data_IF_095769431106
#
_entry.id   IF_095769431106
#
_cell.length_a   1.000
_cell.length_b   1.000
_cell.length_c   1.000
_cell.angle_alpha   90.00
_cell.angle_beta   90.00
_cell.angle_gamma   90.00
#
_symmetry.space_group_name_H-M   'P 1'
#
loop_
_entity.id
_entity.type
_entity.pdbx_description
1 polymer ?
#
# COMPACT_ATOMS: atom_id res chain seq x y z
N UNK A 1 -9.47 36.00 -9.22
CA UNK A 1 -8.61 35.21 -10.54
C UNK A 1 -6.97 34.96 -9.47
N UNK A 2 -6.70 33.93 -9.83
CA UNK A 2 -5.34 33.65 -9.52
C UNK A 2 -4.35 34.42 -9.66
N UNK A 3 -3.38 34.78 -8.38
CA UNK A 3 -2.30 35.72 -9.30
C UNK A 3 -1.23 35.66 -10.24
N UNK A 4 -0.93 34.05 -10.53
CA UNK A 4 -0.12 33.62 -11.44
C UNK A 4 -0.69 32.97 -12.66
N UNK A 5 -2.06 32.17 -13.14
CA UNK A 5 -2.34 32.29 -14.10
C UNK A 5 -3.45 33.66 -14.67
N UNK A 6 -3.55 34.43 -14.44
CA UNK A 6 -4.38 35.88 -14.43
C UNK A 6 -5.78 35.52 -14.98
N UNK A 7 -6.18 34.00 -14.90
CA UNK A 7 -7.62 33.77 -15.43
C UNK A 7 -8.42 32.95 -14.35
N UNK A 8 -7.81 31.71 -13.70
CA UNK A 8 -8.98 30.94 -12.73
C UNK A 8 -9.05 31.42 -11.89
N UNK A 9 -10.60 31.69 -11.80
CA UNK A 9 -11.41 31.66 -11.04
C UNK A 9 -11.13 31.44 -9.73
N UNK A 10 -11.32 32.26 -8.19
CA UNK A 10 -11.22 31.48 -7.21
C UNK A 10 -12.45 30.21 -6.75
N UNK A 11 -13.58 30.15 -7.29
CA UNK A 11 -14.10 28.90 -7.72
C UNK A 11 -13.15 27.49 -7.83
N UNK A 12 -12.02 27.77 -8.08
CA UNK A 12 -11.72 26.76 -9.30
C UNK A 12 -11.28 25.37 -7.99
N UNK A 13 -12.29 24.50 -8.39
CA UNK A 13 -11.63 23.17 -7.53
C UNK A 13 -10.71 22.68 -7.97
N UNK A 14 -9.22 22.10 -7.17
CA UNK A 14 -8.27 21.13 -7.81
C UNK A 14 -8.77 20.01 -7.95
N UNK A 15 -8.39 19.03 -8.93
CA UNK A 15 -8.36 17.57 -9.40
C UNK A 15 -7.15 17.17 -9.36
N UNK A 16 -6.95 16.50 -8.17
CA UNK A 16 -5.69 15.50 -8.11
C UNK A 16 -5.85 13.82 -8.57
N UNK A 17 -5.28 13.04 -9.24
CA UNK A 17 -5.12 12.04 -9.71
C UNK A 17 -4.33 11.03 -8.99
N UNK A 18 -4.22 11.36 -7.68
CA UNK A 18 -3.18 10.38 -7.50
C UNK A 18 -3.00 10.39 -5.92
N UNK A 19 -3.20 9.39 -5.06
CA UNK A 19 -3.15 9.65 -3.83
C UNK A 19 -1.93 9.41 -2.88
N UNK A 20 -1.82 9.69 -2.05
CA UNK A 20 -0.64 9.79 -1.17
C UNK A 20 -0.81 9.34 0.05
N UNK A 21 -0.15 8.22 0.87
CA UNK A 21 -0.41 7.15 1.98
C UNK A 21 0.75 7.85 2.38
N UNK A 22 0.97 8.38 3.70
CA UNK A 22 1.64 8.58 4.99
C UNK A 22 1.84 7.66 5.94
N UNK A 23 2.76 6.64 6.51
CA UNK A 23 2.69 6.02 7.65
C UNK A 23 3.89 6.49 8.45
N UNK A 24 3.40 6.33 9.95
CA UNK A 24 5.04 6.73 10.75
C UNK A 24 5.56 5.17 11.11
N UNK A 25 6.66 5.59 11.42
CA UNK A 25 7.50 4.37 11.35
C UNK A 25 7.93 4.31 13.28
N UNK A 26 7.73 3.47 13.71
CA UNK A 26 8.05 3.45 15.42
C UNK A 26 9.33 2.21 15.48
N UNK A 27 10.18 2.45 16.31
CA UNK A 27 11.03 1.83 16.90
C UNK A 27 11.47 1.18 17.82
N UNK A 28 10.41 1.23 18.26
CA UNK A 28 9.98 0.04 19.69
C UNK A 28 10.96 -1.22 20.27
N UNK A 29 10.98 -1.66 18.89
CA UNK A 29 12.15 -2.51 19.11
C UNK A 29 13.41 -2.59 19.53
N UNK A 30 13.70 -0.79 19.35
CA UNK A 30 15.11 -0.39 19.61
C UNK A 30 14.91 0.23 21.30
N UNK A 31 13.71 -0.08 21.93
CA UNK A 31 13.24 0.38 22.79
C UNK A 31 12.64 -0.23 24.05
N UNK A 32 13.15 -1.80 23.72
CA UNK A 32 11.80 -2.40 24.76
C UNK A 32 11.04 -2.52 26.39
N UNK A 33 11.22 -1.36 26.72
CA UNK A 33 10.74 -0.65 28.00
C UNK A 33 9.95 0.66 27.89
N UNK A 34 9.75 0.74 26.59
CA UNK A 34 8.58 1.64 26.72
C UNK A 34 7.17 1.38 25.84
N UNK A 35 6.96 1.96 26.89
CA UNK A 35 5.23 1.74 26.53
C UNK A 35 4.64 1.84 24.73
N UNK A 36 4.52 1.03 24.13
CA UNK A 36 4.14 0.97 23.06
C UNK A 36 2.50 1.66 22.27
N UNK A 37 2.13 1.98 23.36
CA UNK A 37 0.38 2.41 23.55
C UNK A 37 0.50 3.93 22.51
N UNK A 38 -0.34 4.11 21.78
CA UNK A 38 -0.07 5.17 20.73
C UNK A 38 -1.07 5.98 21.59
N UNK A 39 -0.63 7.55 21.93
CA UNK A 39 -1.38 7.82 22.26
C UNK A 39 -0.98 9.68 21.72
N UNK A 40 -1.70 10.68 22.59
CA UNK A 40 -1.60 12.33 21.61
C UNK A 40 -0.12 12.76 22.15
N UNK A 41 1.16 11.78 22.46
CA UNK A 41 2.31 11.77 22.31
C UNK A 41 2.94 11.58 21.14
N UNK A 42 3.85 12.21 20.29
CA UNK A 42 4.74 11.72 18.99
C UNK A 42 6.06 10.49 19.50
N UNK A 43 5.50 9.55 19.25
CA UNK A 43 6.48 8.38 19.97
C UNK A 43 7.06 7.83 18.15
N UNK A 44 6.47 8.17 16.58
CA UNK A 44 7.74 8.18 15.71
C UNK A 44 9.09 8.57 15.49
N UNK A 45 9.59 8.08 15.01
CA UNK A 45 10.85 7.95 14.55
C UNK A 45 11.35 8.77 13.03
N UNK A 46 10.24 8.59 12.29
CA UNK A 46 10.37 9.48 11.21
C UNK A 46 9.05 8.51 10.16
N UNK A 47 8.64 8.96 9.02
CA UNK A 47 7.31 8.36 8.45
C UNK A 47 7.80 7.88 7.06
N UNK A 48 7.10 6.15 6.48
CA UNK A 48 6.81 6.16 4.93
C UNK A 48 6.04 6.99 4.15
N UNK A 49 6.54 7.46 2.85
CA UNK A 49 5.79 8.24 1.78
C UNK A 49 5.42 7.20 0.55
N UNK A 50 3.99 6.96 0.13
CA UNK A 50 3.95 6.17 -0.87
C UNK A 50 3.28 6.95 -1.68
N UNK A 51 3.31 7.27 -3.02
CA UNK A 51 2.00 7.67 -4.55
C UNK A 51 2.02 6.73 -5.15
N UNK A 52 0.81 5.98 -5.28
CA UNK A 52 -0.46 5.72 -6.72
C UNK A 52 -1.38 5.86 -6.72
N UNK A 53 -2.07 5.31 -7.63
CA UNK A 53 -3.63 5.91 -8.12
C UNK A 53 -4.83 5.67 -7.49
N UNK A 54 -4.73 5.03 -6.44
CA UNK A 54 -5.74 4.54 -5.94
C UNK A 54 -5.19 4.44 -3.91
N UNK A 55 -6.38 4.76 -3.45
CA UNK A 55 -5.66 4.45 -1.57
C UNK A 55 -5.21 3.07 -1.52
N UNK A 56 -5.07 1.64 -2.03
CA UNK A 56 -4.90 0.35 -2.17
C UNK A 56 -3.60 0.01 -2.65
N UNK A 57 -3.30 1.12 -3.54
CA UNK A 57 -2.29 0.73 -4.01
C UNK A 57 -0.70 2.10 -3.21
N UNK A 58 -1.43 2.99 -2.98
CA UNK A 58 -0.48 3.70 -1.98
C UNK A 58 -0.04 2.89 -0.82
N UNK A 59 -1.41 2.83 0.03
CA UNK A 59 -1.23 1.96 0.91
C UNK A 59 0.15 0.60 1.45
N UNK A 60 -0.34 0.10 0.14
CA UNK A 60 0.57 -1.22 0.69
C UNK A 60 2.18 -0.72 -0.18
N UNK A 61 2.67 0.48 -0.69
CA UNK A 61 3.49 0.92 -1.19
C UNK A 61 3.93 1.24 -0.19
N UNK A 62 3.27 2.39 0.82
CA UNK A 62 3.67 2.86 2.48
C UNK A 62 4.05 1.40 3.29
N UNK A 63 3.20 0.66 3.53
CA UNK A 63 3.17 -0.48 4.05
C UNK A 63 5.18 -1.11 3.79
N UNK A 64 4.91 -1.30 2.64
CA UNK A 64 6.68 -2.12 2.33
C UNK A 64 7.83 -0.99 2.84
N UNK A 65 7.52 0.15 2.50
CA UNK A 65 8.24 1.37 2.87
C UNK A 65 8.81 1.17 4.08
N UNK A 66 8.24 0.70 5.13
CA UNK A 66 8.29 1.13 6.22
C UNK A 66 9.43 0.28 7.02
N UNK A 67 10.29 -0.33 6.33
CA UNK A 67 11.57 -1.34 5.91
C UNK A 67 11.34 -2.06 7.85
N UNK A 68 10.01 -3.10 7.33
CA UNK A 68 10.27 -3.72 8.70
C UNK A 68 9.84 -5.32 8.31
N UNK A 69 10.52 -5.65 6.70
CA UNK A 69 10.25 -6.95 6.60
C UNK A 69 8.84 -7.62 6.42
N UNK A 70 7.95 -6.33 6.20
CA UNK A 70 6.71 -6.47 5.76
C UNK A 70 6.30 -6.24 4.08
N UNK A 71 5.46 -7.08 3.71
CA UNK A 71 5.04 -6.75 1.84
C UNK A 71 3.68 -6.59 1.83
N UNK A 72 2.96 -6.83 2.76
CA UNK A 72 1.49 -6.08 2.77
C UNK A 72 0.72 -6.27 4.18
N UNK A 73 -0.38 -7.15 4.17
CA UNK A 73 -1.19 -7.37 5.68
C UNK A 73 -0.75 -8.83 5.74
N UNK A 74 0.45 -8.91 6.23
CA UNK A 74 0.64 -10.62 7.14
C UNK A 74 -0.05 -10.67 7.59
N UNK A 75 -0.44 -11.98 8.31
CA UNK A 75 -1.67 -12.16 9.32
C UNK A 75 0.25 -11.82 10.37
N UNK A 76 -0.70 -11.25 11.74
CA UNK A 76 -0.03 -11.20 13.00
C UNK A 76 -0.29 -12.40 14.23
N UNK A 77 -1.61 -12.94 13.51
CA UNK A 77 -1.56 -14.00 15.05
C UNK A 77 -1.60 -14.62 14.07
N UNK A 78 -0.50 -16.01 15.19
CA UNK A 78 0.05 -16.96 14.67
C UNK A 78 0.09 -17.80 15.08
N UNK A 79 -1.00 -18.37 15.78
CA UNK A 79 -1.47 -19.85 17.47
C UNK A 79 -1.67 -20.96 16.23
N UNK A 80 -0.94 -22.16 16.16
CA UNK A 80 -1.33 -23.22 15.31
C UNK A 80 -2.74 -23.99 16.46
N UNK A 81 -2.79 -23.79 17.57
CA UNK A 81 -4.01 -24.38 18.58
C UNK A 81 -4.95 -23.13 19.01
N UNK A 82 -5.04 -22.17 18.68
CA UNK A 82 -5.74 -21.26 19.20
C UNK A 82 -7.20 -21.64 18.60
N UNK A 83 -8.52 -21.50 19.59
CA UNK A 83 -9.85 -21.83 19.16
C UNK A 83 -10.34 -20.37 18.43
N UNK A 84 -11.23 -20.44 17.35
CA UNK A 84 -12.03 -19.18 16.70
C UNK A 84 -12.36 -18.21 17.84
N UNK A 85 -12.84 -18.65 18.52
CA UNK A 85 -13.29 -17.61 20.05
C UNK A 85 -12.45 -17.11 20.85
N UNK A 86 -11.22 -18.11 21.22
CA UNK A 86 -9.46 -17.04 21.66
C UNK A 86 -9.07 -15.90 20.42
N UNK A 87 -9.06 -16.80 19.58
CA UNK A 87 -8.49 -15.66 18.13
C UNK A 87 -9.08 -14.81 18.19
N UNK A 88 -11.02 -14.35 17.72
CA UNK A 88 -11.36 -13.18 17.72
C UNK A 88 -11.37 -12.64 19.02
N UNK A 89 -10.86 -12.91 20.72
CA UNK A 89 -10.93 -12.18 21.37
C UNK A 89 -9.38 -11.18 21.47
N UNK A 90 -8.67 -12.38 21.12
CA UNK A 90 -6.90 -11.88 21.14
C UNK A 90 -7.24 -10.45 20.07
N UNK A 91 -7.91 -10.64 19.14
CA UNK A 91 -8.33 -9.22 17.76
C UNK A 91 -8.78 -8.58 18.52
N UNK A 92 -9.65 -8.24 18.99
CA UNK A 92 -10.61 -7.37 19.40
C UNK A 92 -10.10 -6.57 20.71
N UNK A 93 -9.06 -7.16 21.46
CA UNK A 93 -8.53 -6.62 21.87
C UNK A 93 -7.13 -5.75 21.61
N UNK A 94 -6.76 -6.27 20.17
CA UNK A 94 -5.61 -5.22 19.68
C UNK A 94 -6.16 -5.01 18.96
N UNK A 95 -7.57 -4.44 18.62
CA UNK A 95 -8.24 -3.52 17.91
C UNK A 95 -8.33 -2.70 18.63
N UNK A 96 -8.39 -2.48 19.95
CA UNK A 96 -9.27 -1.38 20.63
C UNK A 96 -8.40 -0.47 21.64
N UNK A 97 -6.74 -1.46 21.89
CA UNK A 97 -5.82 -0.82 21.60
C UNK A 97 -5.00 0.31 20.99
N UNK A 98 -4.61 1.63 20.56
CA UNK A 98 -3.95 1.82 19.56
C UNK A 98 -2.72 1.37 19.72
N UNK A 99 -1.95 1.25 18.78
CA UNK A 99 -0.38 0.12 18.51
C UNK A 99 -0.09 0.76 16.58
N UNK A 100 0.75 0.47 16.42
CA UNK A 100 1.61 0.40 15.32
C UNK A 100 1.26 -0.41 14.32
N UNK A 101 1.11 -1.52 14.87
CA UNK A 101 0.36 -2.59 14.46
C UNK A 101 -1.06 -3.06 14.10
N UNK A 102 -1.75 -2.26 14.84
CA UNK A 102 -3.26 -2.16 14.50
C UNK A 102 -3.78 -2.31 13.21
N UNK A 103 -2.90 -1.58 11.82
CA UNK A 103 -3.28 -2.01 10.62
C UNK A 103 -3.49 -3.23 10.20
N UNK A 104 -2.63 -3.92 10.45
CA UNK A 104 -2.85 -5.31 10.30
C UNK A 104 -3.36 -6.67 11.17
N UNK A 105 -4.25 -5.81 12.25
CA UNK A 105 -5.13 -6.30 12.98
C UNK A 105 -6.50 -6.51 12.79
N UNK A 106 -6.49 -5.20 12.08
CA UNK A 106 -7.59 -4.90 10.85
C UNK A 106 -8.02 -5.87 9.56
N UNK A 107 -6.69 -6.15 8.91
CA UNK A 107 -6.58 -7.36 8.10
C UNK A 107 -7.17 -8.64 8.61
N UNK A 108 -6.36 -8.88 9.91
CA UNK A 108 -6.68 -10.28 10.68
C UNK A 108 -8.20 -10.26 10.99
N UNK A 109 -8.99 -9.33 11.69
CA UNK A 109 -9.78 -9.02 12.07
C UNK A 109 -10.85 -9.42 10.41
N UNK A 110 -10.58 -8.62 9.44
CA UNK A 110 -11.45 -8.98 8.13
C UNK A 110 -11.41 -10.15 7.70
N UNK A 111 -9.98 -11.02 7.56
CA UNK A 111 -9.92 -12.69 7.56
C UNK A 111 -11.17 -13.19 8.45
N UNK A 112 -10.89 -13.32 9.99
CA UNK A 112 -12.32 -13.83 10.73
C UNK A 112 -13.58 -13.32 10.19
N UNK A 113 -13.53 -12.52 8.93
CA UNK A 113 -15.29 -12.49 8.73
C UNK A 113 -15.65 -11.35 9.91
N UNK A 114 -14.76 -10.58 10.47
CA UNK A 114 -15.47 -9.05 11.31
C UNK A 114 -16.10 -7.98 10.40
N UNK A 115 -17.72 -7.57 10.58
CA UNK A 115 -18.00 -6.42 9.70
C UNK A 115 -16.98 -5.24 9.66
N UNK A 116 -17.02 -4.26 8.53
CA UNK A 116 -16.41 -3.02 8.90
C UNK A 116 -16.90 -2.04 9.52
N UNK A 117 -18.47 -2.08 10.17
CA UNK A 117 -19.19 -1.93 11.15
C UNK A 117 -18.60 -2.29 12.87
N UNK A 118 -18.48 -3.29 12.94
CA UNK A 118 -17.96 -3.90 14.28
C UNK A 118 -16.11 -3.33 13.98
N UNK A 119 -15.33 -3.80 13.94
CA UNK A 119 -14.03 -2.73 13.69
C UNK A 119 -13.99 -1.69 13.68
N UNK A 120 -14.65 -0.35 12.73
CA UNK A 120 -15.46 0.75 13.29
C UNK A 120 -15.27 1.08 14.51
N UNK A 121 -16.44 0.38 15.04
CA UNK A 121 -16.82 0.59 16.16
C UNK A 121 -15.84 0.42 17.25
N UNK A 122 -14.63 -0.79 17.22
CA UNK A 122 -13.62 -1.03 17.82
C UNK A 122 -12.37 0.33 18.22
N UNK A 123 -12.41 0.43 16.60
CA UNK A 123 -10.86 1.23 16.63
C UNK A 123 -10.95 2.81 16.12
N UNK A 124 -12.38 3.72 15.95
CA UNK A 124 -12.34 4.42 15.49
C UNK A 124 -11.96 5.05 14.38
N UNK A 125 -11.87 3.61 13.48
CA UNK A 125 -11.26 3.93 11.91
C UNK A 125 -12.73 4.24 10.91
N UNK A 126 -13.04 5.48 10.09
CA UNK A 126 -13.91 5.36 9.23
C UNK A 126 -13.87 4.36 8.65
N UNK A 127 -14.91 3.46 8.26
CA UNK A 127 -15.57 2.22 7.29
C UNK A 127 -14.97 2.74 5.96
N UNK A 128 -14.87 3.67 5.52
CA UNK A 128 -13.96 3.54 4.27
C UNK A 128 -13.04 3.04 4.01
N UNK A 129 -12.16 3.21 5.04
CA UNK A 129 -10.44 2.59 5.21
C UNK A 129 -10.36 1.42 5.58
N UNK A 130 -11.23 0.86 6.20
CA UNK A 130 -11.26 -0.52 6.56
C UNK A 130 -11.91 -1.84 5.09
N UNK A 131 -12.81 -1.05 4.49
CA UNK A 131 -13.20 -1.14 3.17
C UNK A 131 -12.33 -1.76 1.75
N UNK A 132 -11.30 -0.75 2.07
CA UNK A 132 -9.78 -0.33 1.08
C UNK A 132 -9.64 -1.55 1.23
N UNK A 133 -8.71 -1.80 2.81
CA UNK A 133 -8.14 -2.78 3.60
C UNK A 133 -9.15 -3.99 3.23
N UNK A 134 -10.26 -4.29 3.16
CA UNK A 134 -11.02 -5.43 2.89
C UNK A 134 -11.14 -6.15 1.55
N UNK A 135 -11.10 -4.94 0.64
CA UNK A 135 -10.60 -5.32 -1.12
C UNK A 135 -9.53 -6.01 -1.38
N UNK A 136 -8.18 -5.65 -0.41
CA UNK A 136 -7.16 -6.11 -0.47
C UNK A 136 -6.99 -7.50 -0.30
N UNK A 137 -7.94 -7.93 1.01
CA UNK A 137 -7.63 -9.16 1.68
C UNK A 137 -8.66 -10.10 0.49
N UNK A 138 -9.70 -9.90 -0.12
CA UNK A 138 -10.02 -10.42 -0.68
C UNK A 138 -8.82 -10.66 -1.83
N UNK A 139 -8.37 -9.99 -2.74
CA UNK A 139 -7.29 -10.26 -3.54
C UNK A 139 -6.15 -11.21 -3.00
N UNK A 140 -6.82 -11.43 -1.49
CA UNK A 140 -4.83 -12.32 -0.95
C UNK A 140 -5.82 -13.64 -0.88
N UNK A 141 -7.05 -13.97 -0.95
CA UNK A 141 -7.89 -14.87 -0.54
C UNK A 141 -7.81 -15.25 -2.24
N UNK A 142 -7.77 -14.84 -3.23
CA UNK A 142 -8.73 -15.34 -4.28
C UNK A 142 -7.15 -15.58 -5.27
N UNK A 143 -5.47 -14.91 -5.00
CA UNK A 143 -4.41 -15.49 -4.74
C UNK A 143 -4.37 -16.72 -4.61
N UNK A 144 -4.78 -17.10 -3.22
CA UNK A 144 -4.49 -18.41 -2.42
C UNK A 144 -5.40 -19.30 -2.67
N UNK A 145 -6.88 -19.29 -3.44
CA UNK A 145 -8.14 -19.78 -3.87
C UNK A 145 -8.74 -20.29 -2.85
N UNK A 146 -8.42 -19.53 -1.71
CA UNK A 146 -9.73 -19.70 -0.43
C UNK A 146 -10.48 -18.42 -0.56
N UNK A 147 -11.80 -18.87 -0.35
CA UNK A 147 -13.01 -17.87 0.01
C UNK A 147 -13.03 -17.69 1.20
N UNK A 148 -13.05 -15.68 1.58
CA UNK A 148 -13.15 -14.81 2.26
C UNK A 148 -14.12 -15.26 3.70
N UNK A 149 -14.43 -15.53 4.26
CA UNK A 149 -15.40 -15.89 5.59
C UNK A 149 -16.59 -14.79 5.80
N UNK A 150 -17.82 -14.71 5.02
CA UNK A 150 -18.68 -14.03 5.08
C UNK A 150 -19.14 -13.19 3.76
N UNK A 151 -18.38 -13.05 2.68
CA UNK A 151 -18.90 -12.52 1.66
C UNK A 151 -19.72 -12.80 0.33
N UNK A 152 -20.86 -12.66 0.58
CA UNK A 152 -21.88 -13.09 -0.59
C UNK A 152 -21.75 -12.23 -1.73
N UNK A 153 -21.19 -12.95 -2.55
CA UNK A 153 -20.79 -12.26 -4.36
C UNK A 153 -19.48 -13.22 -5.23
N UNK A 154 -18.96 -13.71 -4.31
CA UNK A 154 -18.03 -15.18 -5.65
C UNK A 154 -18.59 -16.15 -5.86
N UNK A 155 -19.07 -15.95 -7.71
CA UNK A 155 -19.38 -17.34 -8.22
C UNK A 155 -19.10 -18.86 -7.36
N UNK A 156 -20.31 -19.82 -7.69
CA UNK A 156 -20.26 -20.74 -6.79
C UNK A 156 -19.74 -21.71 -7.66
N UNK A 157 -18.70 -21.95 -8.26
CA UNK A 157 -18.04 -22.62 -9.18
C UNK A 157 -16.38 -22.69 -8.66
N UNK A 158 -15.82 -22.56 -7.55
CA UNK A 158 -14.42 -22.47 -7.41
C UNK A 158 -13.77 -23.50 -6.43
N UNK A 159 -13.84 -24.91 -6.75
CA UNK A 159 -12.82 -25.83 -6.08
C UNK A 159 -11.41 -26.35 -6.58
N UNK A 160 -11.14 -25.76 -7.65
CA UNK A 160 -9.51 -25.78 -8.16
C UNK A 160 -8.61 -24.71 -7.99
N UNK A 161 -7.86 -24.59 -7.52
CA UNK A 161 -6.59 -23.80 -7.31
C UNK A 161 -6.51 -22.93 -8.87
N UNK A 162 -7.37 -21.50 -8.82
CA UNK A 162 -6.91 -20.85 -9.95
C UNK A 162 -5.68 -20.90 -10.29
N UNK A 163 -5.23 -21.40 -11.85
CA UNK A 163 -3.79 -20.68 -11.66
C UNK A 163 -3.91 -19.36 -12.34
N UNK A 164 -2.65 -18.18 -12.06
CA UNK A 164 -2.74 -17.10 -11.78
C UNK A 164 -2.90 -17.15 -12.98
N UNK A 165 -4.27 -16.24 -13.46
CA UNK A 165 -4.20 -15.71 -14.54
C UNK A 165 -3.85 -14.65 -15.20
N UNK A 166 -3.78 -13.86 -15.84
CA UNK A 166 -3.71 -12.27 -16.00
C UNK A 166 -4.12 -11.12 -15.60
N UNK A 167 -5.56 -11.96 -15.87
CA UNK A 167 -7.10 -10.46 -14.86
C UNK A 167 -6.16 -10.14 -13.65
N UNK A 168 -6.05 -11.79 -12.60
CA UNK A 168 -5.85 -11.49 -11.24
C UNK A 168 -4.51 -10.74 -11.25
N UNK A 169 -3.53 -11.52 -11.93
CA UNK A 169 -2.40 -10.68 -11.64
C UNK A 169 -2.54 -8.97 -11.60
N UNK A 170 -3.11 -9.01 -12.93
CA UNK A 170 -3.18 -7.34 -13.64
C UNK A 170 -3.91 -6.68 -12.12
N UNK A 171 -5.15 -6.88 -11.73
CA UNK A 171 -5.73 -6.52 -10.89
C UNK A 171 -4.58 -6.29 -9.04
N UNK A 172 -3.83 -7.54 -8.83
CA UNK A 172 -3.13 -7.57 -8.09
C UNK A 172 -1.95 -6.51 -7.56
N UNK A 173 -1.56 -6.26 -9.36
CA UNK A 173 -0.48 -5.22 -8.98
C UNK A 173 -0.97 -3.98 -8.73
N UNK A 174 -2.59 -3.55 -9.67
CA UNK A 174 -2.74 -2.35 -9.67
C UNK A 174 -3.77 -1.98 -7.71
N UNK A 175 -3.79 -3.01 -7.26
CA UNK A 175 -3.92 -2.93 -5.83
C UNK A 175 -2.76 -2.75 -5.17
N UNK A 176 -1.38 -2.92 -5.72
CA UNK A 176 -0.24 -2.82 -5.18
C UNK A 176 0.86 -3.74 -4.27
N UNK A 177 0.16 -4.87 -4.87
CA UNK A 177 0.77 -6.23 -4.51
C UNK A 177 2.19 -6.27 -5.05
N UNK A 178 3.43 -6.39 -4.06
CA UNK A 178 4.61 -6.79 -4.36
C UNK A 178 4.84 -8.13 -5.33
N UNK A 179 6.01 -8.17 -5.88
CA UNK A 179 6.03 -9.36 -6.31
C UNK A 179 6.74 -10.86 -5.42
N UNK A 180 7.00 -10.27 -4.72
CA UNK A 180 7.46 -10.98 -3.47
C UNK A 180 5.96 -11.37 -2.90
N UNK A 181 4.72 -10.82 -2.25
CA UNK A 181 4.11 -10.50 -1.52
C UNK A 181 3.13 -11.80 -2.53
N UNK A 182 2.97 -11.43 -3.66
CA UNK A 182 1.97 -12.52 -4.61
C UNK A 182 2.61 -14.09 -4.72
N UNK A 183 4.19 -13.80 -4.61
CA UNK A 183 4.94 -14.80 -4.61
C UNK A 183 4.68 -15.90 -3.30
N UNK A 184 4.51 -15.28 -1.93
CA UNK A 184 4.52 -15.97 -1.12
C UNK A 184 3.22 -16.53 -0.66
N UNK A 185 2.07 -15.93 -1.40
CA UNK A 185 0.70 -16.09 -1.36
C UNK A 185 0.21 -17.51 -1.62
N UNK A 186 0.96 -17.65 -3.03
CA UNK A 186 0.64 -18.82 -4.24
C UNK A 186 1.58 -19.87 -3.73
N UNK A 187 2.86 -19.56 -2.92
CA UNK A 187 3.80 -20.79 -2.24
C UNK A 187 4.83 -20.69 -3.71
N UNK A 188 5.52 -19.65 -4.31
CA UNK A 188 6.30 -19.44 -5.38
C UNK A 188 7.38 -18.53 -4.91
N UNK A 189 8.75 -18.35 -6.09
CA UNK A 189 9.41 -17.06 -5.44
C UNK A 189 9.24 -16.43 -6.39
N UNK A 190 9.80 -14.99 -5.98
CA UNK A 190 9.55 -13.85 -6.50
C UNK A 190 9.92 -13.55 -8.14
N UNK A 191 10.80 -14.21 -8.88
CA UNK A 191 11.80 -14.10 -9.70
C UNK A 191 10.93 -14.62 -10.81
N UNK A 192 9.87 -15.95 -9.86
CA UNK A 192 8.70 -16.65 -11.14
C UNK A 192 7.59 -15.80 -11.24
N UNK A 193 7.24 -14.57 -10.72
CA UNK A 193 6.36 -13.85 -11.08
C UNK A 193 6.65 -12.81 -11.67
N UNK A 194 8.00 -12.42 -11.22
CA UNK A 194 8.67 -10.97 -12.33
C UNK A 194 8.67 -12.10 -14.21
N UNK A 195 8.94 -12.89 -13.78
CA UNK A 195 9.19 -13.55 -15.38
C UNK A 195 7.79 -13.51 -15.95
N UNK A 196 6.72 -14.19 -15.14
CA UNK A 196 5.17 -14.32 -15.59
C UNK A 196 4.50 -12.72 -15.83
N UNK A 197 4.73 -11.80 -15.28
CA UNK A 197 4.60 -10.57 -15.47
C UNK A 197 5.03 -10.13 -16.66
N UNK A 198 6.04 -10.34 -16.75
CA UNK A 198 6.97 -9.92 -18.06
C UNK A 198 6.59 -10.87 -19.12
N UNK A 199 6.15 -12.00 -19.39
CA UNK A 199 5.33 -12.98 -20.45
C UNK A 199 4.62 -12.11 -20.42
N UNK A 200 3.37 -12.11 -19.44
CA UNK A 200 2.16 -11.48 -20.10
C UNK A 200 2.22 -9.94 -20.26
N UNK A 201 2.49 -8.89 -20.25
CA UNK A 201 3.15 -8.14 -20.74
C UNK A 201 2.27 -6.78 -19.29
N UNK A 202 2.56 -7.28 -18.23
CA UNK A 202 2.06 -6.69 -17.01
C UNK A 202 2.98 -5.44 -16.79
N UNK A 203 3.30 -4.45 -16.90
CA UNK A 203 4.72 -3.77 -17.13
C UNK A 203 3.66 -2.10 -15.92
N UNK A 204 4.49 -1.95 -15.02
CA UNK A 204 4.67 -0.68 -14.94
C UNK A 204 4.73 0.24 -15.83
N UNK A 205 3.29 1.58 -15.63
CA UNK A 205 3.67 2.87 -15.80
C UNK A 205 4.22 4.07 -15.50
N UNK A 206 4.53 5.15 -15.73
CA UNK A 206 4.87 6.12 -14.60
C UNK A 206 4.42 7.31 -14.85
N UNK A 207 3.52 8.20 -13.76
CA UNK A 207 2.83 9.27 -13.92
C UNK A 207 3.74 10.30 -12.97
N UNK A 208 3.33 11.78 -13.50
CA UNK A 208 4.01 12.75 -13.09
C UNK A 208 3.13 12.92 -12.24
N UNK A 209 3.99 13.65 -11.08
CA UNK A 209 3.60 14.11 -9.85
C UNK A 209 2.95 15.65 -10.20
N UNK A 210 1.24 15.45 -10.67
CA UNK A 210 1.21 17.33 -10.76
C UNK A 210 0.75 17.25 -9.44
N UNK A 211 1.36 18.86 -9.27
CA UNK A 211 1.78 19.55 -8.27
C UNK A 211 0.87 21.10 -8.19
N UNK A 212 -0.17 20.92 -9.15
CA UNK A 212 -0.20 22.11 -9.58
C UNK A 212 -2.46 21.98 -9.58
N UNK A 213 -3.02 20.88 -9.07
CA UNK A 213 -4.04 20.21 -9.25
C UNK A 213 -4.87 20.76 -10.23
N UNK A 214 -4.24 20.37 -10.82
CA UNK A 214 -4.69 20.52 -12.24
C UNK A 214 -5.16 21.96 -13.04
N UNK A 215 -4.96 22.81 -12.04
CA UNK A 215 -4.91 24.29 -12.55
C UNK A 215 -4.53 24.88 -13.71
N UNK A 216 -3.05 24.67 -14.29
CA UNK A 216 -2.18 24.40 -14.96
C UNK A 216 -1.14 23.38 -14.99
N UNK A 217 -0.73 23.36 -16.09
CA UNK A 217 0.43 22.10 -17.00
C UNK A 217 1.60 21.87 -15.25
N UNK A 218 1.61 20.78 -14.67
CA UNK A 218 2.93 20.86 -14.01
C UNK A 218 3.81 20.01 -14.54
N UNK A 219 5.50 20.69 -14.76
CA UNK A 219 6.77 20.65 -15.34
C UNK A 219 7.25 19.79 -14.50
N UNK A 220 7.07 19.02 -13.27
CA UNK A 220 7.74 18.16 -12.04
C UNK A 220 8.62 17.22 -12.79
N UNK A 221 9.63 16.99 -12.38
CA UNK A 221 10.78 15.92 -12.31
C UNK A 221 10.32 14.72 -11.98
N UNK A 222 8.99 14.84 -11.04
CA UNK A 222 8.70 13.93 -10.14
C UNK A 222 7.97 12.84 -10.82
N UNK A 223 8.19 12.08 -10.77
CA UNK A 223 7.47 10.49 -11.42
C UNK A 223 7.32 9.58 -10.16
N UNK A 224 6.13 8.72 -10.11
CA UNK A 224 6.36 7.53 -9.28
C UNK A 224 5.15 6.41 -10.74
N UNK A 225 5.83 5.45 -10.09
CA UNK A 225 5.06 4.12 -11.14
C UNK A 225 4.17 3.47 -10.83
N UNK A 226 3.09 2.73 -11.20
CA UNK A 226 1.65 2.32 -11.18
C UNK A 226 1.51 1.20 -12.44
N UNK A 227 0.65 0.78 -12.30
CA UNK A 227 -0.04 -0.15 -13.05
C UNK A 227 -1.19 -0.23 -13.85
N UNK A 228 -1.08 1.58 -14.69
CA UNK A 228 -1.73 1.88 -15.91
C UNK A 228 -1.69 1.55 -17.27
N UNK A 229 -2.59 2.08 -18.02
CA UNK A 229 -1.83 2.05 -19.17
C UNK A 229 -1.71 3.00 -19.82
N UNK A 230 -1.71 4.38 -19.55
CA UNK A 230 -0.55 5.70 -19.75
C UNK A 230 0.69 5.25 -18.99
N UNK A 231 1.63 5.80 -19.57
CA UNK A 231 2.91 6.52 -19.37
C UNK A 231 3.04 7.76 -19.35
N UNK A 232 3.97 8.49 -18.77
CA UNK A 232 3.85 9.98 -18.12
C UNK A 232 5.38 10.50 -18.96
N UNK A 233 6.32 8.87 -18.58
CA UNK A 233 7.90 9.35 -18.83
C UNK A 233 8.07 9.76 -20.12
N UNK A 234 8.07 9.55 -20.79
CA UNK A 234 8.59 10.20 -22.35
C UNK A 234 9.71 9.94 -22.59
N UNK A 235 10.49 8.05 -22.97
CA UNK A 235 11.80 8.03 -22.44
C UNK A 235 12.65 8.63 -23.94
N UNK A 236 13.94 8.89 -23.68
CA UNK A 236 14.40 9.28 -24.80
C UNK A 236 15.27 8.79 -25.46
N UNK A 237 16.07 8.86 -26.55
CA UNK A 237 17.03 7.54 -27.37
C UNK A 237 18.46 7.84 -26.55
N UNK A 238 18.80 9.06 -25.74
CA UNK A 238 20.02 10.02 -25.07
C UNK A 238 20.63 8.71 -24.45
N UNK A 239 21.97 8.89 -24.21
CA UNK A 239 22.90 7.76 -22.69
C UNK A 239 21.94 8.46 -21.83
N UNK A 240 22.12 7.35 -21.14
CA UNK A 240 21.29 7.76 -19.67
C UNK A 240 22.42 6.90 -18.70
N UNK A 241 22.29 7.00 -17.48
CA UNK A 241 23.22 6.94 -15.96
C UNK A 241 21.63 7.00 -14.95
N UNK A 242 21.50 5.67 -14.35
CA UNK A 242 20.41 5.92 -13.66
C UNK A 242 21.83 5.94 -12.30
N UNK A 243 21.20 6.73 -11.31
CA UNK A 243 21.80 6.67 -10.01
C UNK A 243 20.62 6.17 -8.77
N UNK A 244 21.15 5.05 -8.29
CA UNK A 244 20.09 4.48 -7.13
C UNK A 244 20.51 4.78 -5.72
N UNK A 245 19.67 6.01 -5.15
CA UNK A 245 19.72 6.79 -4.12
C UNK A 245 18.58 5.80 -3.00
N UNK A 246 18.34 6.95 -1.63
CA UNK A 246 17.47 6.15 -0.73
C UNK A 246 15.64 6.95 -1.48
N UNK A 247 15.76 8.02 -2.10
CA UNK A 247 14.62 8.66 -2.20
C UNK A 247 14.22 9.89 -1.06
N UNK A 248 13.62 10.78 -1.81
CA UNK A 248 13.30 11.58 -0.72
C UNK A 248 12.24 11.21 0.61
N UNK A 249 11.50 10.10 -0.02
CA UNK A 249 10.33 9.24 1.21
C UNK A 249 10.95 8.04 1.95
N UNK A 250 12.54 7.84 2.31
CA UNK A 250 12.77 6.91 2.75
C UNK A 250 13.24 7.51 4.41
N UNK A 251 12.70 6.46 5.13
CA UNK A 251 12.31 6.80 6.89
C UNK A 251 13.88 7.41 7.08
N UNK A 252 14.02 8.17 7.97
CA UNK A 252 15.41 8.84 8.55
C UNK A 252 15.95 9.54 7.89
N UNK A 253 15.54 9.71 6.73
CA UNK A 253 16.72 10.28 5.43
C UNK A 253 15.47 11.87 5.58
N UNK A 254 16.64 12.76 5.13
CA UNK A 254 16.08 14.62 4.95
C UNK A 254 16.62 14.53 3.30
N UNK A 255 16.32 15.80 3.32
CA UNK A 255 16.64 16.37 1.95
C UNK A 255 18.34 16.12 1.35
N UNK A 256 19.22 16.17 2.20
CA UNK A 256 20.83 15.57 1.62
C UNK A 256 20.30 14.60 1.26
N UNK A 257 19.58 13.46 1.35
CA UNK A 257 19.81 11.93 0.12
C UNK A 257 20.36 12.58 -1.42
N UNK A 258 18.55 13.47 -1.74
CA UNK A 258 19.10 14.00 -2.72
C UNK A 258 19.79 14.97 -3.42
N UNK A 259 21.02 15.72 -2.96
CA UNK A 259 21.58 16.46 -2.44
C UNK A 259 22.66 15.53 -2.93
N UNK A 260 22.79 14.12 -2.36
CA UNK A 260 24.30 13.21 -2.96
C UNK A 260 23.68 12.59 -4.40
N UNK A 261 22.53 12.53 -4.36
CA UNK A 261 22.13 12.15 -5.72
C UNK A 261 22.50 13.00 -6.79
N UNK A 262 21.75 14.22 -6.58
CA UNK A 262 22.45 15.48 -7.64
C UNK A 262 23.96 15.37 -8.05
N UNK A 263 24.85 15.54 -6.71
CA UNK A 263 25.75 15.50 -6.99
C UNK A 263 26.83 14.43 -7.66
N UNK A 264 25.89 13.62 -7.76
CA UNK A 264 26.45 12.15 -8.56
C UNK A 264 26.23 12.50 -9.87
N UNK A 265 25.19 12.81 -10.37
CA UNK A 265 24.88 13.13 -11.54
C UNK A 265 25.53 14.23 -12.63
#
# INVERSE_FOLDING_TARGET
KNDITKVTPVSFEPTIDYVVVKIPRFAFEKFPNTDATLTTQMKSVGEAMAIGRTFKESLQKAIRSLEIDSYGFEERIYEKDITAEKMRDSIVEKLKTPNWERIWFVADAIRSGMGAEEIGSLTGIDPWFINNIREIVEIEAELQGSRVHGFKGSSENLMTPRSLDRYLLRRAKEYGFSDVRIAGLIGKVEDQIRALRSALKILPGYKRVDTCGAEFEAYTPYLYSTYETECESGPTNRKKVMILGGGPNRIGQGIEFDYCCVHGA
#
